data_IF_189705811135
#
_entry.id   IF_189705811135
#
_cell.length_a   1.000
_cell.length_b   1.000
_cell.length_c   1.000
_cell.angle_alpha   90.00
_cell.angle_beta   90.00
_cell.angle_gamma   90.00
#
_symmetry.space_group_name_H-M   'P 1'
#
loop_
_entity.id
_entity.type
_entity.pdbx_description
1 polymer ?
#
# COMPACT_ATOMS: atom_id res chain seq x y z
N UNK A 1 0.77 -9.91 0.66
CA UNK A 1 0.00 -9.04 0.30
C UNK A 1 0.60 -7.40 0.60
N UNK A 2 0.42 -6.49 -0.54
CA UNK A 2 1.11 -5.39 -0.44
C UNK A 2 -0.06 -4.54 0.07
N UNK A 3 0.46 -3.56 1.00
CA UNK A 3 0.19 -2.85 1.28
C UNK A 3 0.10 -1.25 1.07
N UNK A 4 -0.71 -0.18 0.33
CA UNK A 4 -0.27 1.29 0.18
C UNK A 4 -1.38 1.95 0.86
N UNK A 5 -0.22 2.70 1.98
CA UNK A 5 -1.19 4.08 2.65
C UNK A 5 -0.65 5.27 1.93
N UNK A 6 -1.63 6.13 2.01
CA UNK A 6 -1.07 7.76 2.02
C UNK A 6 -1.08 8.46 3.92
N UNK A 7 0.26 9.11 3.40
CA UNK A 7 0.19 10.28 4.87
C UNK A 7 -0.67 11.14 5.37
N UNK A 8 -1.60 11.68 3.94
CA UNK A 8 -2.01 12.51 4.60
C UNK A 8 -3.96 12.18 4.20
N UNK A 9 -4.02 10.84 4.02
CA UNK A 9 -5.60 9.96 4.11
C UNK A 9 -6.08 10.47 5.51
N UNK A 10 -7.03 11.29 5.42
CA UNK A 10 -7.86 11.95 6.58
C UNK A 10 -9.12 10.70 6.67
N UNK A 11 -9.43 10.22 5.99
CA UNK A 11 -10.42 8.61 6.47
C UNK A 11 -9.80 7.51 6.66
N UNK A 12 -8.54 7.07 6.08
CA UNK A 12 -7.72 6.16 6.37
C UNK A 12 -6.92 6.37 6.89
N UNK A 13 -6.68 6.23 8.61
CA UNK A 13 -4.72 6.33 9.03
C UNK A 13 -4.03 5.38 9.03
N UNK A 14 -2.84 6.04 8.97
CA UNK A 14 -2.05 4.75 8.66
C UNK A 14 -1.27 3.60 9.35
N UNK A 15 -1.49 4.09 10.89
CA UNK A 15 -2.12 2.58 11.77
C UNK A 15 -2.90 1.67 11.07
N UNK A 16 -4.28 2.31 11.22
CA UNK A 16 -5.39 1.34 11.21
C UNK A 16 -4.90 0.65 9.41
N UNK A 17 -4.07 1.19 8.14
CA UNK A 17 -3.89 0.67 7.23
C UNK A 17 -2.62 -0.57 7.68
N UNK A 18 -1.83 -0.10 8.39
CA UNK A 18 -0.88 -0.61 9.50
C UNK A 18 -0.81 -2.44 9.53
N UNK A 19 -2.23 -2.11 10.41
CA UNK A 19 -2.74 -3.67 11.23
C UNK A 19 -3.21 -4.34 10.13
N UNK A 20 -3.52 -4.17 8.91
CA UNK A 20 -3.56 -5.29 7.85
C UNK A 20 -2.51 -6.16 8.15
N UNK A 21 -1.18 -6.28 8.58
CA UNK A 21 -0.15 -7.31 9.10
C UNK A 21 -0.77 -8.19 9.10
N UNK A 22 -1.39 -8.46 10.29
CA UNK A 22 -2.05 -9.44 11.28
C UNK A 22 -2.83 -10.62 10.56
N UNK A 23 -3.76 -10.13 9.20
CA UNK A 23 -4.67 -10.95 8.14
C UNK A 23 -3.60 -11.19 7.09
N UNK A 24 -2.66 -10.80 6.76
CA UNK A 24 -1.23 -11.37 5.75
C UNK A 24 -1.08 -12.48 6.49
N UNK A 25 -1.38 -13.86 6.09
CA UNK A 25 -0.28 -15.25 6.20
C UNK A 25 1.06 -15.39 5.45
N UNK A 26 1.03 -14.99 4.60
CA UNK A 26 2.33 -15.21 3.52
C UNK A 26 3.03 -14.38 3.37
N UNK A 27 3.00 -12.88 3.99
CA UNK A 27 4.08 -11.93 3.48
C UNK A 27 3.06 -10.80 3.37
N UNK A 28 3.96 -9.79 4.11
CA UNK A 28 3.23 -7.68 3.86
C UNK A 28 4.12 -7.19 3.65
N UNK A 29 4.12 -6.27 2.51
CA UNK A 29 4.81 -5.14 1.58
C UNK A 29 4.14 -4.32 2.19
N UNK A 30 4.86 -3.34 2.80
CA UNK A 30 4.27 -2.35 3.35
C UNK A 30 4.97 -0.92 2.76
N UNK A 31 3.97 -0.23 1.57
CA UNK A 31 4.45 1.48 1.36
C UNK A 31 3.79 2.41 1.75
N UNK A 32 4.33 3.44 1.39
CA UNK A 32 3.40 4.78 2.56
C UNK A 32 3.84 5.78 1.40
N UNK A 33 2.77 6.67 0.93
CA UNK A 33 3.17 7.49 0.11
C UNK A 33 2.52 8.90 0.54
N UNK A 34 3.03 10.04 -0.27
CA UNK A 34 2.27 11.18 0.21
C UNK A 34 0.98 11.60 -0.31
N UNK A 35 0.14 12.26 0.03
CA UNK A 35 -1.56 12.48 -0.35
C UNK A 35 -2.42 12.17 0.38
N UNK A 36 -3.74 12.25 -0.08
CA UNK A 36 -4.53 12.00 0.49
C UNK A 36 -5.53 11.00 -0.26
N UNK A 37 -7.01 10.31 0.44
CA UNK A 37 -7.40 9.08 0.74
C UNK A 37 -7.27 8.74 -1.41
N UNK A 38 -7.59 9.85 -2.24
CA UNK A 38 -7.38 9.62 -3.55
C UNK A 38 -5.60 9.66 -4.62
N UNK A 39 -4.62 9.13 -3.29
CA UNK A 39 -3.58 9.67 -3.99
C UNK A 39 -3.29 8.48 -5.09
N UNK A 40 -3.98 7.46 -4.82
CA UNK A 40 -4.03 6.99 -6.47
C UNK A 40 -3.85 7.08 -8.02
N UNK A 41 -4.51 8.15 -7.95
CA UNK A 41 -4.91 9.28 -9.00
C UNK A 41 -3.44 9.84 -9.27
N UNK A 42 -2.69 10.38 -8.15
CA UNK A 42 -1.33 11.34 -8.54
C UNK A 42 -0.11 10.13 -8.75
N UNK A 43 -0.20 8.82 -8.02
CA UNK A 43 0.74 7.95 -7.78
C UNK A 43 0.19 7.11 -8.75
N UNK A 44 -0.13 7.03 -9.70
CA UNK A 44 -0.67 5.89 -10.55
C UNK A 44 0.81 5.27 -11.24
N UNK A 45 1.61 6.07 -11.64
CA UNK A 45 2.89 5.32 -12.49
C UNK A 45 3.24 4.60 -11.60
N UNK A 46 3.70 4.91 -10.24
CA UNK A 46 4.64 4.04 -9.19
C UNK A 46 3.72 3.16 -8.70
N UNK A 47 2.67 3.28 -8.52
CA UNK A 47 1.56 1.97 -8.42
C UNK A 47 1.80 1.00 -9.01
N UNK A 48 1.34 1.13 -10.57
CA UNK A 48 1.73 0.21 -11.62
C UNK A 48 2.77 -0.44 -11.23
N UNK A 49 3.80 0.16 -11.12
CA UNK A 49 5.00 -0.52 -11.05
C UNK A 49 5.19 -1.62 -9.72
N UNK A 50 4.53 -1.24 -8.71
CA UNK A 50 4.23 -2.08 -7.69
C UNK A 50 4.23 -2.76 -7.55
N UNK A 51 2.78 -2.92 -8.22
CA UNK A 51 1.84 -4.12 -8.61
C UNK A 51 2.50 -4.67 -9.55
N UNK A 52 3.24 -4.43 -10.48
CA UNK A 52 3.58 -5.32 -11.17
C UNK A 52 4.61 -6.09 -10.81
N UNK A 53 5.61 -5.29 -10.01
CA UNK A 53 6.87 -6.31 -8.68
C UNK A 53 6.45 -7.14 -8.06
N UNK A 54 5.19 -7.25 -7.46
CA UNK A 54 4.70 -7.84 -6.72
C UNK A 54 3.77 -8.87 -7.12
N UNK A 55 3.54 -9.02 -8.30
CA UNK A 55 2.77 -10.41 -9.63
C UNK A 55 4.39 -11.14 -9.49
N UNK A 56 5.38 -10.39 -9.70
CA UNK A 56 6.77 -11.07 -9.98
C UNK A 56 7.08 -11.85 -8.49
N UNK A 57 7.11 -11.42 -7.81
CA UNK A 57 7.82 -11.34 -6.55
C UNK A 57 6.83 -11.19 -6.23
N UNK A 58 6.27 -12.18 -5.18
CA UNK A 58 5.34 -12.35 -4.46
C UNK A 58 5.97 -12.03 -2.74
N UNK A 59 5.75 -10.78 -2.31
CA UNK A 59 6.29 -11.32 -0.98
C UNK A 59 5.90 -12.11 0.21
N UNK A 60 6.81 -12.55 0.73
CA UNK A 60 6.98 -13.60 1.54
C UNK A 60 6.67 -13.62 3.01
#
# INVERSE_FOLDING_TARGET
MVMIAASDDHLVTVEAARRWKRHAAAGFDWRLVYGGHFFLRQQRTQLLGWLSEALQHPPR
#
